data_IF_080237099830
#
_entry.id   IF_080237099830
#
_cell.length_a   1.000
_cell.length_b   1.000
_cell.length_c   1.000
_cell.angle_alpha   90.00
_cell.angle_beta   90.00
_cell.angle_gamma   90.00
#
_symmetry.space_group_name_H-M   'P 1'
#
loop_
_entity.id
_entity.type
_entity.pdbx_description
1 polymer ?
#
# COMPACT_ATOMS: atom_id res chain seq x y z
N UNK A 1 15.23 44.66 -16.58
CA UNK A 1 16.08 44.23 -17.82
C UNK A 1 14.43 42.71 -17.23
N UNK A 2 13.62 42.09 -17.90
CA UNK A 2 12.79 40.85 -17.34
C UNK A 2 13.27 39.76 -18.71
N UNK A 3 14.00 38.37 -17.78
CA UNK A 3 14.50 37.92 -18.17
C UNK A 3 13.52 36.80 -18.55
N UNK A 4 13.21 36.34 -20.04
CA UNK A 4 12.05 35.98 -20.44
C UNK A 4 11.97 34.25 -20.58
N UNK A 5 13.18 33.77 -19.96
CA UNK A 5 13.55 32.00 -19.54
C UNK A 5 13.00 31.39 -18.45
N UNK A 6 12.10 32.09 -17.62
CA UNK A 6 10.99 31.73 -16.37
C UNK A 6 10.02 31.48 -16.99
N UNK A 7 9.77 32.23 -18.18
CA UNK A 7 7.78 32.27 -18.44
C UNK A 7 8.05 31.02 -19.77
N UNK A 8 9.04 30.66 -19.82
CA UNK A 8 9.09 29.27 -21.14
C UNK A 8 8.85 28.29 -20.33
N UNK A 9 10.06 28.35 -19.05
CA UNK A 9 9.93 26.87 -17.81
C UNK A 9 8.99 26.75 -17.41
N UNK A 10 8.33 27.60 -17.16
CA UNK A 10 6.33 27.56 -16.23
C UNK A 10 5.56 26.66 -17.38
N UNK A 11 5.73 27.32 -18.42
CA UNK A 11 4.74 26.94 -19.45
C UNK A 11 4.93 25.49 -19.84
N UNK A 12 6.21 25.47 -20.27
CA UNK A 12 6.84 23.61 -20.93
C UNK A 12 6.08 22.96 -19.12
N UNK A 13 6.46 23.32 -17.94
CA UNK A 13 5.73 22.24 -16.82
C UNK A 13 4.74 22.25 -17.02
N UNK A 14 4.10 23.04 -16.80
CA UNK A 14 2.49 23.41 -17.06
C UNK A 14 1.75 22.59 -18.12
N UNK A 15 1.98 22.58 -19.47
CA UNK A 15 1.36 21.74 -20.60
C UNK A 15 2.26 20.21 -20.18
N UNK A 16 3.89 19.76 -19.35
CA UNK A 16 3.61 18.34 -18.71
C UNK A 16 2.82 18.19 -17.98
N UNK A 17 2.30 18.64 -16.94
CA UNK A 17 1.39 18.52 -15.75
C UNK A 17 -0.03 18.39 -16.74
N UNK A 18 -0.75 19.28 -17.45
CA UNK A 18 -1.86 18.75 -18.13
C UNK A 18 -1.56 17.78 -19.24
N UNK A 19 -1.12 17.46 -19.44
CA UNK A 19 -0.24 16.12 -20.50
C UNK A 19 -0.20 14.81 -19.82
N UNK A 20 0.06 15.08 -18.48
CA UNK A 20 0.01 13.87 -17.54
C UNK A 20 -1.59 13.33 -17.19
N UNK A 21 -2.15 14.50 -16.71
CA UNK A 21 -3.41 14.14 -16.25
C UNK A 21 -4.33 13.79 -17.17
N UNK A 22 -4.16 13.97 -18.63
CA UNK A 22 -5.09 13.52 -19.37
C UNK A 22 -4.86 12.40 -19.85
N UNK A 23 -3.60 12.02 -20.04
CA UNK A 23 -3.19 10.52 -19.83
C UNK A 23 -3.56 9.86 -18.64
N UNK A 24 -3.43 10.23 -17.66
CA UNK A 24 -4.22 9.61 -16.82
C UNK A 24 -5.97 9.37 -16.85
N UNK A 25 -6.30 10.60 -16.93
CA UNK A 25 -8.06 10.43 -17.30
C UNK A 25 -8.43 9.46 -18.43
N UNK A 26 -7.36 9.67 -19.65
CA UNK A 26 -7.51 8.30 -20.26
C UNK A 26 -7.23 7.03 -20.02
N UNK A 27 -6.49 6.78 -19.10
CA UNK A 27 -6.35 5.53 -18.43
C UNK A 27 -7.44 5.11 -18.08
N UNK A 28 -7.36 5.92 -16.95
CA UNK A 28 -8.82 5.81 -16.04
C UNK A 28 -10.02 5.22 -16.77
N UNK A 29 -10.40 5.83 -18.22
CA UNK A 29 -11.57 5.52 -18.90
C UNK A 29 -11.77 4.46 -19.42
N UNK A 30 -10.28 4.25 -20.13
CA UNK A 30 -10.44 2.52 -21.04
C UNK A 30 -10.27 1.74 -19.58
N UNK A 31 -9.96 1.92 -18.70
CA UNK A 31 -9.93 0.67 -17.15
C UNK A 31 -11.26 0.46 -17.42
N UNK A 32 -11.97 1.30 -16.47
CA UNK A 32 -13.39 1.34 -16.80
C UNK A 32 -14.57 1.12 -17.80
N UNK A 33 -13.68 0.97 -19.00
CA UNK A 33 -14.58 0.92 -20.11
C UNK A 33 -14.49 -0.74 -20.37
N UNK A 34 -12.98 -1.52 -19.67
CA UNK A 34 -12.85 -2.60 -19.76
C UNK A 34 -13.08 -3.28 -18.42
N UNK A 35 -13.35 -2.76 -17.78
CA UNK A 35 -13.22 -3.52 -16.57
C UNK A 35 -15.13 -4.60 -16.50
N UNK A 36 -14.61 -5.49 -15.76
CA UNK A 36 -15.66 -6.32 -15.74
C UNK A 36 -16.00 -6.71 -14.37
N UNK A 37 -17.21 -7.01 -14.53
CA UNK A 37 -17.90 -7.09 -12.95
C UNK A 37 -17.82 -8.46 -12.47
N UNK A 38 -17.44 -8.82 -11.02
CA UNK A 38 -17.23 -10.45 -10.61
C UNK A 38 -18.54 -11.44 -11.31
N UNK A 39 -19.18 -11.15 -11.64
CA UNK A 39 -20.45 -12.43 -12.34
C UNK A 39 -19.71 -12.27 -13.37
N UNK A 40 -18.60 -11.56 -14.19
CA UNK A 40 -18.02 -11.87 -15.30
C UNK A 40 -17.28 -12.99 -14.87
N UNK A 41 -16.70 -13.24 -14.03
CA UNK A 41 -15.53 -14.54 -13.62
C UNK A 41 -15.75 -15.72 -13.84
N UNK A 42 -15.20 -15.99 -14.67
CA UNK A 42 -15.28 -17.23 -15.18
C UNK A 42 -14.61 -18.52 -14.34
N UNK A 43 -13.62 -18.19 -13.88
CA UNK A 43 -12.94 -18.77 -12.81
C UNK A 43 -13.87 -19.09 -11.46
N UNK A 44 -13.45 -20.28 -11.15
CA UNK A 44 -14.15 -20.44 -9.72
C UNK A 44 -13.81 -19.88 -8.84
N UNK A 45 -12.15 -20.14 -8.59
CA UNK A 45 -10.75 -19.80 -8.00
C UNK A 45 -10.57 -17.97 -7.87
N UNK A 46 -11.56 -17.31 -9.14
CA UNK A 46 -11.11 -16.07 -8.99
C UNK A 46 -12.78 -15.15 -8.59
N UNK A 47 -13.73 -15.91 -8.71
CA UNK A 47 -14.88 -15.89 -7.99
C UNK A 47 -14.67 -15.45 -6.23
N UNK A 48 -14.44 -16.71 -5.97
CA UNK A 48 -13.72 -16.94 -4.76
C UNK A 48 -12.93 -15.73 -3.73
N UNK A 49 -12.00 -15.61 -4.74
CA UNK A 49 -11.17 -14.59 -4.24
C UNK A 49 -11.65 -13.05 -4.36
N UNK A 50 -12.87 -12.64 -5.40
CA UNK A 50 -13.04 -11.49 -5.30
C UNK A 50 -14.41 -11.49 -3.75
N UNK A 51 -14.77 -12.45 -3.86
CA UNK A 51 -16.06 -12.27 -2.61
C UNK A 51 -15.67 -12.34 -1.12
N UNK A 52 -13.82 -13.52 -0.88
CA UNK A 52 -13.73 -13.49 0.08
C UNK A 52 -12.45 -12.36 0.43
N UNK A 53 -11.59 -12.22 -0.19
CA UNK A 53 -10.77 -10.88 -0.41
C UNK A 53 -11.35 -9.68 -0.81
N UNK A 54 -11.57 -9.16 -1.65
CA UNK A 54 -11.78 -8.04 -2.17
C UNK A 54 -13.05 -7.21 -1.48
N UNK A 55 -13.97 -7.89 -1.70
CA UNK A 55 -15.58 -7.64 -1.24
C UNK A 55 -15.71 -7.37 0.00
N UNK A 56 -15.27 -8.95 0.76
CA UNK A 56 -15.37 -8.75 2.31
C UNK A 56 -15.07 -7.18 3.12
N UNK A 57 -16.26 -6.92 3.46
CA UNK A 57 -16.40 -5.56 4.10
C UNK A 57 -16.24 -6.04 5.68
N UNK A 58 -15.88 -7.27 5.96
CA UNK A 58 -16.25 -7.56 7.78
C UNK A 58 -15.27 -6.81 8.18
N UNK A 59 -15.24 -6.42 9.59
CA UNK A 59 -14.68 -5.74 10.10
C UNK A 59 -13.85 -6.92 11.52
N UNK A 60 -12.52 -6.97 11.50
CA UNK A 60 -12.08 -8.02 12.28
C UNK A 60 -11.04 -7.31 13.32
N UNK A 61 -11.05 -7.87 14.43
CA UNK A 61 -10.70 -7.69 15.56
C UNK A 61 -9.20 -7.09 15.73
N UNK A 62 -8.62 -7.73 15.09
CA UNK A 62 -7.12 -7.46 15.03
C UNK A 62 -6.47 -5.85 13.65
N UNK A 63 -8.04 -5.11 13.30
CA UNK A 63 -7.66 -4.19 12.83
C UNK A 63 -7.63 -3.03 13.42
N UNK A 64 -8.22 -3.06 14.60
CA UNK A 64 -8.10 -1.77 15.79
C UNK A 64 -7.09 -1.93 16.08
N UNK A 65 -6.10 -2.83 16.52
CA UNK A 65 -5.17 -3.07 17.48
C UNK A 65 -4.13 -2.72 16.42
N UNK A 66 -4.18 -2.52 15.51
CA UNK A 66 -2.76 -2.54 14.31
C UNK A 66 -3.08 -1.15 14.68
N UNK A 67 -4.24 -0.72 13.96
CA UNK A 67 -4.04 0.53 13.52
C UNK A 67 -4.14 1.89 14.76
N UNK A 68 -4.03 1.13 15.95
CA UNK A 68 -4.08 1.90 16.91
C UNK A 68 -1.87 1.82 17.27
N UNK A 69 -1.59 0.94 16.74
CA UNK A 69 0.19 0.51 17.10
C UNK A 69 0.49 2.14 15.65
N UNK A 70 -0.44 1.80 14.47
CA UNK A 70 0.32 3.10 13.44
C UNK A 70 0.23 4.22 13.98
N UNK A 71 -0.62 4.72 14.60
CA UNK A 71 -1.15 5.93 15.10
C UNK A 71 -0.65 6.51 16.53
N UNK A 72 0.08 5.43 17.34
CA UNK A 72 1.19 5.54 18.71
C UNK A 72 2.75 5.59 17.24
N UNK A 73 2.96 5.11 16.31
CA UNK A 73 3.92 5.43 15.55
C UNK A 73 3.82 6.74 14.82
N UNK A 74 2.74 7.20 14.42
CA UNK A 74 2.50 8.86 13.72
C UNK A 74 2.72 9.56 14.69
N UNK A 75 2.47 9.63 15.85
CA UNK A 75 2.70 10.24 17.02
C UNK A 75 3.80 10.00 17.94
N UNK A 76 4.62 9.33 17.23
CA UNK A 76 6.19 9.37 18.26
C UNK A 76 7.09 10.33 17.46
N UNK A 77 7.60 10.87 18.46
CA UNK A 77 8.92 11.65 18.69
C UNK A 77 10.43 10.97 18.63
N UNK A 78 10.25 9.25 18.22
CA UNK A 78 11.66 8.71 18.26
C UNK A 78 12.11 8.59 16.96
N UNK A 79 12.93 8.21 16.95
CA UNK A 79 14.03 7.83 15.48
C UNK A 79 14.26 6.28 15.17
N UNK A 80 14.23 5.61 14.14
CA UNK A 80 15.08 4.40 13.45
C UNK A 80 16.12 4.90 12.76
N UNK A 81 16.69 3.68 12.75
CA UNK A 81 17.85 3.73 12.08
C UNK A 81 17.13 2.74 10.74
N UNK A 82 17.61 3.22 9.70
CA UNK A 82 16.90 2.92 8.28
C UNK A 82 18.24 2.64 7.79
N UNK A 83 18.90 1.28 6.91
CA UNK A 83 19.56 0.96 6.23
C UNK A 83 18.69 0.66 4.54
N UNK A 84 18.64 1.37 3.62
CA UNK A 84 18.13 1.45 2.29
C UNK A 84 18.90 1.29 0.85
N UNK A 85 18.81 0.17 0.82
CA UNK A 85 19.84 -0.21 -0.03
C UNK A 85 19.22 -0.12 -2.03
N UNK A 86 17.95 0.15 -1.50
CA UNK A 86 17.57 0.65 -2.92
C UNK A 86 18.21 2.28 -3.38
N UNK A 87 17.42 3.10 -2.54
CA UNK A 87 17.97 4.37 -3.03
C UNK A 87 19.69 4.61 -2.54
N UNK A 88 20.61 3.96 -1.78
CA UNK A 88 21.54 4.25 -1.15
C UNK A 88 21.41 4.98 -0.02
N UNK A 89 19.96 5.86 0.47
CA UNK A 89 19.96 6.80 1.50
C UNK A 89 19.74 5.90 3.01
N UNK A 90 20.92 5.66 3.82
CA UNK A 90 20.86 5.10 5.04
C UNK A 90 21.06 6.16 5.99
N UNK A 91 20.47 6.04 7.12
CA UNK A 91 20.40 7.17 7.99
C UNK A 91 19.37 6.94 8.79
N UNK A 92 19.15 8.01 10.19
CA UNK A 92 18.43 8.04 10.93
C UNK A 92 17.41 9.12 10.36
N UNK A 93 15.74 8.19 10.48
CA UNK A 93 14.68 8.49 9.94
C UNK A 93 13.20 9.02 11.46
N UNK A 94 12.98 10.03 11.19
CA UNK A 94 11.81 9.88 12.46
C UNK A 94 10.61 8.53 12.13
N UNK A 95 10.32 7.79 13.29
CA UNK A 95 9.30 6.99 13.13
C UNK A 95 7.97 7.45 12.69
N UNK A 96 7.62 8.61 12.85
CA UNK A 96 6.35 9.24 12.27
C UNK A 96 6.65 9.49 10.62
N UNK A 97 7.47 9.62 10.42
CA UNK A 97 7.36 9.86 8.67
C UNK A 97 7.87 8.37 7.79
N UNK A 98 8.47 7.47 8.93
CA UNK A 98 8.47 6.29 8.32
C UNK A 98 7.28 5.67 8.09
N UNK A 99 6.38 5.61 9.16
CA UNK A 99 4.88 5.07 9.32
C UNK A 99 4.51 5.69 8.42
N UNK A 100 4.51 6.94 8.22
CA UNK A 100 3.57 7.82 7.06
C UNK A 100 4.03 7.51 5.56
N UNK A 101 5.21 7.10 5.61
CA UNK A 101 5.62 7.06 3.89
C UNK A 101 5.50 5.79 3.52
N UNK A 102 6.31 4.90 4.29
CA UNK A 102 6.59 3.56 4.05
C UNK A 102 5.72 2.35 4.72
N UNK A 103 4.93 2.49 5.61
CA UNK A 103 4.26 2.10 5.99
C UNK A 103 3.20 1.34 5.12
N UNK A 104 2.63 0.23 5.31
CA UNK A 104 1.19 -0.75 4.07
C UNK A 104 0.69 0.24 4.54
N UNK A 105 -0.69 0.79 3.42
CA UNK A 105 -2.02 1.57 3.95
C UNK A 105 -2.78 0.50 4.95
N UNK A 106 -3.75 1.15 5.38
CA UNK A 106 -4.72 0.49 6.05
C UNK A 106 -5.84 -0.63 5.43
N UNK A 107 -5.57 0.01 4.11
CA UNK A 107 -6.52 -0.55 3.01
C UNK A 107 -6.33 -1.74 2.44
N UNK A 108 -4.81 -1.69 1.89
CA UNK A 108 -3.53 -3.01 1.72
C UNK A 108 -3.37 -4.07 2.95
N UNK A 109 -3.08 -3.52 4.18
CA UNK A 109 -3.00 -4.60 5.24
C UNK A 109 -4.70 -5.01 5.28
N UNK A 110 -5.85 -4.61 5.15
CA UNK A 110 -6.82 -5.12 5.36
C UNK A 110 -6.71 -6.36 4.55
N UNK A 111 -6.29 -6.13 2.72
CA UNK A 111 -6.65 -6.98 1.73
C UNK A 111 -5.80 -8.37 2.48
N UNK A 112 -4.67 -8.08 2.69
CA UNK A 112 -3.49 -8.84 3.38
C UNK A 112 -4.14 -10.04 4.34
N UNK A 113 -4.23 -9.17 4.82
CA UNK A 113 -5.08 -9.95 6.41
C UNK A 113 -6.34 -10.93 5.65
N UNK A 114 -7.11 -10.48 4.50
CA UNK A 114 -8.19 -11.24 4.28
C UNK A 114 -7.49 -12.11 3.35
N UNK A 115 -6.86 -11.83 2.44
CA UNK A 115 -5.94 -13.01 1.74
C UNK A 115 -5.23 -14.03 2.25
N UNK A 116 -4.37 -13.63 3.29
CA UNK A 116 -4.13 -14.97 4.56
C UNK A 116 -5.15 -15.73 5.40
N UNK A 117 -6.28 -15.25 5.72
CA UNK A 117 -7.24 -15.69 6.15
C UNK A 117 -7.95 -16.69 4.96
N UNK A 118 -8.67 -16.07 3.73
CA UNK A 118 -9.09 -16.84 2.75
C UNK A 118 -7.93 -17.95 2.44
N UNK A 119 -6.78 -18.28 2.20
CA UNK A 119 -5.69 -19.39 1.75
C UNK A 119 -5.12 -19.93 3.19
N UNK A 120 -5.12 -20.09 4.47
CA UNK A 120 -4.61 -20.30 5.25
C UNK A 120 -3.14 -20.48 4.83
N UNK A 121 -1.97 -20.36 4.87
CA UNK A 121 -0.92 -20.77 4.20
C UNK A 121 -0.28 -20.88 5.99
N UNK A 122 0.56 -22.27 5.70
CA UNK A 122 1.88 -22.59 6.61
C UNK A 122 2.69 -21.75 6.59
N UNK A 123 3.32 -21.18 5.85
CA UNK A 123 4.17 -20.08 6.27
C UNK A 123 4.38 -18.64 4.98
N UNK A 124 4.60 -17.57 5.50
CA UNK A 124 4.38 -16.46 4.93
C UNK A 124 5.54 -15.58 5.07
N UNK A 125 6.25 -15.59 3.63
CA UNK A 125 7.17 -14.76 3.27
C UNK A 125 6.90 -12.81 2.97
N UNK A 126 7.37 -12.08 3.76
CA UNK A 126 7.21 -10.55 3.70
C UNK A 126 8.94 -10.17 2.84
N UNK A 127 8.74 -9.78 1.53
CA UNK A 127 10.18 -8.68 1.35
C UNK A 127 10.04 -7.10 1.79
N UNK A 128 10.43 -6.57 2.66
CA UNK A 128 10.23 -5.56 2.90
C UNK A 128 9.43 -5.23 4.07
N UNK A 129 9.88 -5.26 5.45
CA UNK A 129 8.97 -5.36 6.78
C UNK A 129 8.80 -3.63 7.17
N UNK A 130 9.89 -3.02 6.60
CA UNK A 130 9.55 -1.72 6.90
C UNK A 130 9.26 -1.19 8.57
N UNK A 131 8.07 -0.54 8.49
CA UNK A 131 7.25 -0.51 10.07
C UNK A 131 6.81 -1.64 11.09
N UNK A 132 7.21 -2.93 10.04
CA UNK A 132 5.93 -4.26 10.70
C UNK A 132 4.48 -3.99 10.93
N UNK A 133 3.80 -2.48 10.19
CA UNK A 133 2.32 -2.83 10.27
C UNK A 133 2.15 -3.52 9.20
N UNK A 134 2.42 -4.00 7.96
CA UNK A 134 2.36 -5.11 6.88
C UNK A 134 2.37 -6.52 7.66
N UNK A 135 3.47 -6.52 8.15
CA UNK A 135 3.81 -7.89 9.16
C UNK A 135 3.01 -8.38 10.24
N UNK A 136 2.37 -7.02 11.00
CA UNK A 136 1.22 -7.34 11.85
C UNK A 136 -0.06 -7.99 11.46
N UNK A 137 -0.60 -7.12 10.09
CA UNK A 137 -1.55 -8.07 9.23
C UNK A 137 -1.80 -9.42 8.58
N UNK A 138 0.04 -9.57 8.59
CA UNK A 138 -0.23 -10.93 8.11
C UNK A 138 -0.10 -12.08 9.06
N UNK A 139 0.70 -11.56 10.02
CA UNK A 139 0.66 -12.50 11.14
C UNK A 139 -0.51 -12.47 11.77
N UNK A 140 -1.32 -11.61 12.07
CA UNK A 140 -2.45 -11.77 12.96
C UNK A 140 -3.93 -12.34 11.92
N UNK A 141 -3.46 -12.62 11.23
CA UNK A 141 -4.31 -13.29 9.74
C UNK A 141 -4.39 -14.77 10.07
N UNK A 142 -3.56 -15.63 10.49
CA UNK A 142 -3.45 -16.94 10.77
C UNK A 142 -2.07 -17.10 11.72
N UNK A 143 -2.36 -17.31 12.92
CA UNK A 143 -1.79 -16.99 14.26
C UNK A 143 -0.87 -18.48 14.32
N UNK A 144 -1.08 -19.44 13.08
CA UNK A 144 -0.43 -20.80 13.15
C UNK A 144 0.57 -21.06 11.89
N UNK A 145 0.67 -19.95 10.78
CA UNK A 145 1.70 -19.55 10.16
C UNK A 145 3.07 -19.11 10.74
N UNK A 146 3.86 -19.86 10.14
CA UNK A 146 5.37 -18.98 10.23
C UNK A 146 5.23 -18.03 9.58
N UNK A 147 5.66 -16.09 9.86
CA UNK A 147 6.25 -15.52 9.53
C UNK A 147 7.58 -14.91 8.93
N UNK A 148 7.91 -15.18 8.09
CA UNK A 148 9.28 -14.25 7.78
C UNK A 148 9.43 -13.13 6.89
N UNK A 149 9.79 -12.28 7.84
CA UNK A 149 9.75 -10.63 7.16
C UNK A 149 11.35 -9.93 7.00
N UNK A 150 11.43 -9.88 5.75
CA UNK A 150 13.03 -9.41 5.57
C UNK A 150 13.11 -8.10 5.26
#
# INVERSE_FOLDING_TARGET
>A
MFEPTSFKSSLTALMAFVNNLLQNATRYARYHHAAVTRYQAHSPFVFAFLENVLDDRRHYYAFDSIENLRSLMLRSGGYADVEDFGTGRSGRVWLRDLARHSASTQAKGQRLFRLVQWLQPQTIVELGTSTGIGTAYLAAANTNAAVWSV
#
